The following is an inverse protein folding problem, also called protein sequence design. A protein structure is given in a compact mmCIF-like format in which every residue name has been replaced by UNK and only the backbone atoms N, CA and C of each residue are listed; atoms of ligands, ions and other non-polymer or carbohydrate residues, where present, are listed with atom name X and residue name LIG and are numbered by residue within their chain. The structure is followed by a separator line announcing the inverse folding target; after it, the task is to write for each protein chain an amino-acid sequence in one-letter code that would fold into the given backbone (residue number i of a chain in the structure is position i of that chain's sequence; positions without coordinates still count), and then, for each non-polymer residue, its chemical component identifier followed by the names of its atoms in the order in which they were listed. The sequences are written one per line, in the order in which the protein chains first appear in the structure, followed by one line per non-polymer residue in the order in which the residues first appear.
data_IF_121280163401
#
_entry.id   IF_121280163401
#
_cell.length_a   1.000
_cell.length_b   1.000
_cell.length_c   1.000
_cell.angle_alpha   90.00
_cell.angle_beta   90.00
_cell.angle_gamma   90.00
#
_symmetry.space_group_name_H-M   'P 1'
#
loop_
_entity.id
_entity.type
_entity.pdbx_description
1 polymer ?
#
# COMPACT_ATOMS: atom_id res chain seq x y z
N UNK A 1 -9.28 14.63 -2.22
CA UNK A 1 -9.28 13.40 -2.93
C UNK A 1 -9.84 13.52 -4.37
N UNK A 2 -9.58 13.34 -5.29
CA UNK A 2 -9.73 13.71 -6.89
C UNK A 2 -10.24 11.89 -6.49
N UNK A 3 -11.32 11.35 -7.63
CA UNK A 3 -11.87 10.30 -7.90
C UNK A 3 -10.73 9.41 -7.94
N UNK A 4 -9.82 9.86 -8.85
CA UNK A 4 -8.77 8.52 -9.93
C UNK A 4 -7.46 8.08 -8.36
N UNK A 5 -7.37 8.87 -7.65
CA UNK A 5 -6.32 8.85 -6.21
C UNK A 5 -7.14 7.61 -5.25
N UNK A 6 -8.30 8.01 -4.76
CA UNK A 6 -9.53 6.80 -4.16
C UNK A 6 -9.25 5.36 -5.24
N UNK A 7 -9.33 5.42 -6.54
CA UNK A 7 -9.58 4.34 -7.17
C UNK A 7 -7.93 3.67 -7.03
N UNK A 8 -7.07 4.53 -7.47
CA UNK A 8 -5.72 3.68 -7.54
C UNK A 8 -5.22 3.36 -5.95
N UNK A 9 -5.24 4.36 -4.99
CA UNK A 9 -5.03 3.99 -3.44
C UNK A 9 -5.99 2.41 -2.97
N UNK A 10 -7.34 2.52 -3.47
CA UNK A 10 -8.06 0.84 -3.21
C UNK A 10 -7.13 -0.19 -3.86
N UNK A 11 -6.92 0.15 -5.08
CA UNK A 11 -6.35 -0.74 -6.06
C UNK A 11 -4.73 -1.56 -5.13
N UNK A 12 -4.24 -0.20 -5.20
CA UNK A 12 -2.55 -1.33 -4.60
C UNK A 12 -2.82 -1.13 -3.24
N UNK A 13 -3.64 -0.55 -2.21
CA UNK A 13 -3.72 -1.15 -1.09
C UNK A 13 -4.43 -2.10 -1.10
N UNK A 14 -5.37 -2.85 -1.32
CA UNK A 14 -6.56 -3.34 -1.47
C UNK A 14 -5.51 -5.08 -2.21
N UNK A 15 -5.35 -4.69 -3.03
CA UNK A 15 -4.18 -5.52 -3.75
C UNK A 15 -3.23 -5.80 -3.02
N UNK A 16 -2.17 -5.04 -2.36
CA UNK A 16 -1.07 -5.05 -2.25
C UNK A 16 -1.46 -6.24 -0.48
N UNK A 17 -2.31 -6.27 -0.09
CA UNK A 17 -2.78 -7.02 1.11
C UNK A 17 -3.07 -8.20 0.72
N UNK A 18 -4.26 -8.54 -0.04
CA UNK A 18 -4.45 -9.80 -0.44
C UNK A 18 -3.40 -10.49 -0.95
N UNK A 19 -2.41 -9.87 -1.84
CA UNK A 19 -1.65 -10.63 -2.46
C UNK A 19 -0.12 -10.82 -1.01
N UNK A 20 0.09 -10.22 -0.31
CA UNK A 20 0.90 -10.81 0.68
C UNK A 20 0.07 -11.82 1.23
N UNK A 21 -1.01 -11.48 2.09
CA UNK A 21 -2.00 -13.00 2.40
C UNK A 21 -2.09 -14.38 1.61
N UNK A 22 -2.20 -14.21 0.37
CA UNK A 22 -2.07 -15.14 -0.25
C UNK A 22 -0.41 -15.38 -0.56
N UNK A 23 0.70 -14.98 -0.50
CA UNK A 23 2.07 -15.22 -0.89
C UNK A 23 2.15 -16.14 0.99
N UNK A 24 1.73 -15.65 2.15
CA UNK A 24 1.95 -16.07 2.94
C UNK A 24 1.55 -17.26 2.95
N UNK A 25 -0.28 -17.56 2.80
CA UNK A 25 -0.19 -18.93 2.59
C UNK A 25 0.25 -19.65 1.61
N UNK A 26 0.89 -19.62 0.22
CA UNK A 26 1.75 -19.83 -0.53
C UNK A 26 3.35 -20.67 -0.04
N UNK A 27 3.62 -19.65 0.60
CA UNK A 27 4.80 -19.81 1.25
C UNK A 27 4.76 -21.55 2.49
N UNK A 28 3.70 -21.77 2.46
CA UNK A 28 3.62 -23.44 3.12
C UNK A 28 4.18 -24.21 2.07
N UNK A 29 3.41 -24.14 1.01
CA UNK A 29 3.95 -24.69 -0.19
C UNK A 29 5.22 -25.03 -0.96
N UNK A 30 5.80 -23.43 -1.31
CA UNK A 30 6.68 -23.05 -1.91
C UNK A 30 7.39 -21.87 -1.36
N UNK A 31 8.09 -22.10 -0.40
CA UNK A 31 8.60 -20.90 0.32
C UNK A 31 9.16 -19.66 -0.98
N UNK A 32 10.42 -20.18 -1.62
CA UNK A 32 10.32 -18.90 -3.10
C UNK A 32 9.61 -18.37 -3.50
N UNK A 33 8.65 -18.87 -3.72
CA UNK A 33 7.53 -18.21 -4.70
C UNK A 33 6.60 -17.19 -3.51
N UNK A 34 6.34 -17.89 -2.40
CA UNK A 34 5.90 -17.42 -1.37
C UNK A 34 6.12 -15.92 -1.19
N UNK A 35 7.59 -16.06 -0.96
CA UNK A 35 8.38 -14.76 -0.82
C UNK A 35 8.34 -13.86 -1.82
N UNK A 36 8.45 -14.27 -2.90
CA UNK A 36 8.20 -13.28 -4.25
C UNK A 36 6.73 -12.41 -4.47
N UNK A 37 5.99 -13.26 -3.83
CA UNK A 37 4.63 -13.11 -4.14
C UNK A 37 4.54 -11.73 -2.78
N UNK A 38 4.46 -12.21 -1.34
CA UNK A 38 4.92 -11.31 -0.76
C UNK A 38 5.19 -10.00 -0.97
N UNK A 39 6.67 -9.51 -1.66
CA UNK A 39 7.44 -9.23 -1.84
C UNK A 39 6.56 -7.97 -2.92
N UNK A 40 6.11 -8.58 -3.66
CA UNK A 40 5.23 -8.16 -4.62
C UNK A 40 4.15 -7.11 -4.42
N UNK A 41 3.44 -7.75 -3.30
CA UNK A 41 2.47 -7.35 -2.78
C UNK A 41 2.90 -5.98 -2.17
N UNK A 42 4.33 -6.04 -1.30
CA UNK A 42 4.73 -4.84 -0.36
C UNK A 42 4.56 -3.77 -1.55
N UNK A 43 5.25 -4.18 -2.29
CA UNK A 43 5.65 -2.59 -3.86
C UNK A 43 4.22 -2.49 -3.77
N UNK A 44 3.87 -3.15 -4.48
CA UNK A 44 1.81 -2.39 -4.41
C UNK A 44 1.39 -1.78 -3.02
N UNK A 45 1.73 -2.54 -2.03
CA UNK A 45 0.91 -1.72 -1.03
C UNK A 45 1.96 -0.05 -0.89
N UNK A 46 2.93 -0.38 -0.90
CA UNK A 46 3.83 1.17 -0.93
C UNK A 46 3.34 2.22 -1.98
N UNK A 47 2.97 1.96 -3.14
CA UNK A 47 2.62 2.22 -4.60
C UNK A 47 1.20 2.98 -4.27
N UNK A 48 0.24 2.14 -3.35
CA UNK A 48 -0.87 2.68 -3.01
C UNK A 48 -0.98 3.12 -1.54
N UNK A 49 -0.01 3.35 -1.05
CA UNK A 49 0.13 4.55 -0.06
C UNK A 49 0.70 5.87 -0.40
N UNK A 50 1.51 5.71 -1.80
CA UNK A 50 1.54 6.91 -2.41
C UNK A 50 0.71 7.30 -3.31
N UNK A 51 0.03 6.69 -3.93
CA UNK A 51 -1.33 7.51 -4.56
C UNK A 51 -2.24 7.96 -3.00
N UNK A 52 -2.40 7.80 -2.11
CA UNK A 52 -2.97 8.02 -0.90
C UNK A 52 -2.41 9.42 -0.62
N UNK A 53 -1.51 9.56 -0.58
CA UNK A 53 -0.65 10.81 0.15
C UNK A 53 -1.07 11.70 -1.01
N UNK A 54 -0.32 11.33 -2.06
CA UNK A 54 -0.87 12.18 -3.77
C UNK A 54 -2.47 13.24 -3.35
N UNK A 55 -3.23 12.28 -2.56
CA UNK A 55 -4.93 12.60 -3.01
C UNK A 55 -4.85 13.57 -2.04
N UNK A 56 -4.11 13.96 -0.77
CA UNK A 56 -3.81 14.52 0.80
C UNK A 56 -2.74 15.83 0.18
N UNK A 57 -2.64 16.22 -0.78
CA UNK A 57 -1.73 16.91 -1.40
C UNK A 57 -0.38 17.23 -1.14
N UNK A 58 0.03 15.87 -0.40
CA UNK A 58 1.61 16.02 -0.34
C UNK A 58 2.37 15.03 -1.40
N UNK A 59 3.72 15.01 -1.56
CA UNK A 59 4.35 14.68 -2.52
C UNK A 59 4.39 12.69 -2.24
N UNK A 60 4.49 12.31 -2.91
CA UNK A 60 4.65 10.37 -3.17
C UNK A 60 5.40 9.99 -2.17
N UNK A 61 6.53 10.68 -1.85
CA UNK A 61 7.84 10.12 -1.19
C UNK A 61 6.98 9.95 0.08
N UNK A 62 5.91 10.31 0.72
CA UNK A 62 5.42 10.12 1.63
C UNK A 62 4.17 8.66 1.89
N UNK A 63 4.37 8.08 0.78
CA UNK A 63 4.01 6.66 0.53
C UNK A 63 4.66 5.87 0.72
N UNK A 64 6.48 6.13 1.42
CA UNK A 64 7.38 5.67 2.14
C UNK A 64 6.85 5.18 3.30
N UNK A 65 5.85 5.83 3.76
CA UNK A 65 5.55 5.34 5.21
C UNK A 65 4.90 4.43 4.95
N UNK A 66 4.18 3.45 4.00
CA UNK A 66 3.18 2.24 3.77
C UNK A 66 4.99 1.18 3.87
N UNK A 67 5.60 1.38 4.09
CA UNK A 67 6.77 0.34 4.25
C UNK A 67 6.87 -0.06 5.98
N UNK A 68 6.68 1.14 6.72
CA UNK A 68 5.91 0.06 8.25
C UNK A 68 4.89 -0.08 8.09
N UNK A 69 4.27 -1.16 6.59
CA UNK A 69 3.13 -1.77 6.64
C UNK A 69 1.65 -1.00 7.15
N UNK A 70 0.64 -1.66 8.16
CA UNK A 70 -0.32 -0.73 8.50
C UNK A 70 -0.20 0.22 9.56
N UNK A 71 0.84 0.34 10.27
CA UNK A 71 1.16 1.73 10.54
C UNK A 71 1.54 2.58 10.26
N UNK A 72 2.36 2.99 9.03
CA UNK A 72 2.45 4.01 8.13
C UNK A 72 0.86 3.94 7.54
N UNK A 73 0.28 3.12 7.13
CA UNK A 73 -1.35 3.41 6.84
C UNK A 73 -1.75 4.18 8.11
N UNK A 74 -1.71 3.84 9.05
CA UNK A 74 -2.76 4.74 10.05
C UNK A 74 -2.22 5.91 10.06
N UNK A 75 -0.76 6.27 9.94
CA UNK A 75 0.12 7.71 9.88
C UNK A 75 -1.07 8.68 8.85
N UNK A 76 -0.90 8.03 7.82
CA UNK A 76 -1.05 8.39 6.59
C UNK A 76 -2.89 9.11 6.73
N UNK A 77 -3.40 8.02 7.49
CA UNK A 77 -5.10 8.25 7.61
C UNK A 77 -5.54 9.55 8.06
N UNK A 78 -4.36 9.83 9.35
CA UNK A 78 -4.81 10.70 10.01
C UNK A 78 -4.09 12.06 9.74
N UNK A 79 -3.22 11.99 8.92
CA UNK A 79 -2.08 12.89 8.14
C UNK A 79 -3.36 14.02 7.57
N UNK A 80 -3.31 15.17 8.18
CA UNK A 80 -4.26 16.26 7.73
C UNK A 80 -4.49 16.68 6.36
N UNK A 81 -5.48 16.84 5.53
CA UNK A 81 -5.19 17.08 4.53
C UNK A 81 -5.00 18.27 4.24
N UNK A 82 -4.11 18.26 3.06
CA UNK A 82 -3.67 19.95 2.84
C UNK A 82 -3.96 20.45 1.35
N UNK A 83 -4.84 19.73 0.77
CA UNK A 83 -5.71 20.30 -0.26
C UNK A 83 -7.07 20.62 -0.23
N UNK A 84 -7.07 20.54 1.47
CA UNK A 84 -8.27 20.94 1.94
C UNK A 84 -8.17 22.03 3.14
#
# INVERSE_FOLDING_TARGET
MIYEHKRNTNIGVGLGVIMQLWGKSMSSASPTMGFIVVLLGIVLFVWGCGQYAKSKGYSGVWGGLGLFSLIGLIILVFMKDRDR
#
